data_IF_093676640287
#
_entry.id   IF_093676640287
#
_cell.length_a   1.000
_cell.length_b   1.000
_cell.length_c   1.000
_cell.angle_alpha   90.00
_cell.angle_beta   90.00
_cell.angle_gamma   90.00
#
_symmetry.space_group_name_H-M   'P 1'
#
loop_
_entity.id
_entity.type
_entity.pdbx_description
1 polymer ?
#
# COMPACT_ATOMS: atom_id res chain seq x y z
N UNK A 1 49.11 19.05 21.17
CA UNK A 1 47.92 18.57 19.95
C UNK A 1 46.64 17.87 20.12
N UNK A 2 47.13 17.01 20.77
CA UNK A 2 45.69 16.04 21.08
C UNK A 2 44.72 16.68 21.78
N UNK A 3 45.04 17.41 23.63
CA UNK A 3 44.26 17.68 24.15
C UNK A 3 43.66 18.94 23.67
N UNK A 4 44.05 19.88 22.57
CA UNK A 4 43.41 20.80 22.45
C UNK A 4 42.07 21.18 21.48
N UNK A 5 42.57 20.08 20.62
CA UNK A 5 41.35 19.29 19.69
C UNK A 5 40.40 18.64 20.45
N UNK A 6 40.52 17.54 21.43
CA UNK A 6 39.73 16.93 22.44
C UNK A 6 38.71 18.14 22.50
N UNK A 7 38.93 19.45 23.19
CA UNK A 7 38.51 20.48 23.95
C UNK A 7 37.52 21.02 23.10
N UNK A 8 38.25 21.35 22.01
CA UNK A 8 36.90 21.85 20.53
C UNK A 8 36.13 21.23 20.17
N UNK A 9 36.47 19.83 19.96
CA UNK A 9 35.37 19.11 19.75
C UNK A 9 34.32 19.19 20.47
N UNK A 10 34.30 19.29 22.39
CA UNK A 10 33.50 18.91 23.17
C UNK A 10 32.76 20.27 22.94
N UNK A 11 33.01 21.44 22.66
CA UNK A 11 32.70 23.17 22.83
C UNK A 11 31.98 23.09 21.48
N UNK A 12 31.97 22.35 20.04
CA UNK A 12 31.18 22.15 19.13
C UNK A 12 30.45 21.45 19.30
N UNK A 13 30.46 19.87 20.14
CA UNK A 13 28.98 19.13 19.98
C UNK A 13 28.20 20.43 21.47
N UNK A 14 28.18 20.87 21.90
CA UNK A 14 28.21 21.20 23.28
C UNK A 14 26.99 22.59 22.52
N UNK A 15 27.37 23.23 21.20
CA UNK A 15 26.93 24.34 20.76
C UNK A 15 26.22 23.60 19.68
N UNK A 16 26.17 22.67 19.22
CA UNK A 16 25.18 22.10 17.97
C UNK A 16 24.59 21.17 19.33
N UNK A 17 24.48 21.14 20.24
CA UNK A 17 22.86 20.71 21.17
C UNK A 17 22.89 21.83 21.61
N UNK A 18 23.25 22.91 21.92
CA UNK A 18 22.09 23.78 22.40
C UNK A 18 21.41 24.87 21.42
N UNK A 19 21.89 24.87 19.66
CA UNK A 19 21.41 25.09 19.32
C UNK A 19 20.14 24.13 18.62
N UNK A 20 19.77 22.60 18.90
CA UNK A 20 19.03 21.64 18.62
C UNK A 20 17.87 21.70 19.70
N UNK A 21 18.22 22.17 21.12
CA UNK A 21 17.37 22.88 22.12
C UNK A 21 16.68 23.83 22.02
N UNK A 22 16.94 25.20 21.34
CA UNK A 22 16.51 25.85 21.32
C UNK A 22 15.23 25.73 19.46
N UNK A 23 15.97 24.93 18.82
CA UNK A 23 15.19 24.83 17.54
C UNK A 23 13.63 23.75 17.93
N UNK A 24 14.18 22.79 18.62
CA UNK A 24 12.94 22.10 19.61
C UNK A 24 12.06 23.09 20.18
N UNK A 25 12.34 24.08 20.74
CA UNK A 25 11.87 25.18 21.76
C UNK A 25 10.61 25.86 20.98
N UNK A 26 11.05 26.31 20.02
CA UNK A 26 10.57 27.17 19.10
C UNK A 26 9.72 26.15 17.97
N UNK A 27 10.03 25.03 18.08
CA UNK A 27 9.31 24.54 16.69
C UNK A 27 8.16 23.87 17.81
N UNK A 28 8.20 23.47 19.08
CA UNK A 28 7.39 22.76 20.13
C UNK A 28 6.60 23.69 20.34
N UNK A 29 6.82 25.00 20.99
CA UNK A 29 5.74 26.18 21.19
C UNK A 29 4.85 26.04 20.10
N UNK A 30 5.07 25.75 19.16
CA UNK A 30 4.44 26.12 17.95
C UNK A 30 3.19 25.00 17.36
N UNK A 31 3.45 24.14 17.70
CA UNK A 31 2.58 22.52 17.68
C UNK A 31 1.67 22.35 19.04
N UNK A 32 2.12 23.00 20.43
CA UNK A 32 1.54 22.95 21.62
C UNK A 32 0.28 24.05 21.45
N UNK A 33 0.17 24.94 20.41
CA UNK A 33 -0.64 26.45 20.92
C UNK A 33 -1.46 26.17 20.48
N UNK A 34 -2.70 25.06 20.63
CA UNK A 34 -3.76 24.19 19.89
C UNK A 34 -4.79 25.83 20.16
N UNK A 35 -4.80 27.15 20.58
CA UNK A 35 -5.69 27.75 20.19
C UNK A 35 -6.16 28.53 19.14
N UNK A 36 -5.07 28.33 18.30
CA UNK A 36 -5.38 29.06 16.66
C UNK A 36 -6.14 27.62 15.69
N UNK A 37 -6.42 26.63 15.75
CA UNK A 37 -6.56 25.60 15.10
C UNK A 37 -8.53 25.57 15.65
N UNK A 38 -8.98 26.52 16.05
CA UNK A 38 -10.31 26.15 16.27
C UNK A 38 -11.14 26.52 15.13
N UNK A 39 -10.55 28.25 14.02
CA UNK A 39 -11.24 28.54 12.94
C UNK A 39 -11.03 27.65 12.20
N UNK A 40 -9.86 26.30 12.29
CA UNK A 40 -9.45 25.66 10.99
C UNK A 40 -10.04 24.47 10.47
N UNK A 41 -10.94 23.89 11.95
CA UNK A 41 -11.14 22.65 11.86
C UNK A 41 -12.44 21.76 10.78
N UNK A 42 -13.00 23.19 10.48
CA UNK A 42 -13.41 23.04 8.89
C UNK A 42 -12.83 22.38 7.97
N UNK A 43 -11.45 22.87 7.76
CA UNK A 43 -10.49 22.72 6.76
C UNK A 43 -10.41 21.26 7.29
N UNK A 44 -9.39 20.84 8.22
CA UNK A 44 -9.31 19.45 7.96
C UNK A 44 -10.31 18.20 9.03
N UNK A 45 -11.25 18.53 9.09
CA UNK A 45 -12.29 17.60 8.93
C UNK A 45 -12.60 16.49 8.58
N UNK A 46 -12.98 15.25 8.47
CA UNK A 46 -13.60 14.10 7.70
C UNK A 46 -14.44 14.82 6.97
N UNK A 47 -14.25 14.09 5.70
CA UNK A 47 -15.19 14.65 4.45
C UNK A 47 -16.50 13.63 4.52
N UNK A 48 -17.08 14.16 6.37
CA UNK A 48 -18.76 13.24 6.34
C UNK A 48 -19.61 14.41 6.41
N UNK A 49 -19.83 15.37 5.26
CA UNK A 49 -20.63 16.07 4.90
C UNK A 49 -21.35 16.70 6.07
N UNK A 50 -20.16 17.09 7.05
CA UNK A 50 -20.68 17.89 8.33
C UNK A 50 -20.84 17.12 9.73
N UNK A 51 -21.16 15.71 9.47
CA UNK A 51 -21.19 15.15 10.90
C UNK A 51 -20.03 15.09 11.24
N UNK A 52 -20.59 14.68 12.81
CA UNK A 52 -19.03 14.21 13.46
C UNK A 52 -18.78 13.18 13.08
N UNK A 53 -17.60 12.74 13.06
CA UNK A 53 -16.90 11.40 12.94
C UNK A 53 -17.96 10.17 13.59
N UNK A 54 -18.80 9.42 13.05
CA UNK A 54 -20.02 8.44 13.88
C UNK A 54 -19.57 7.31 12.78
N UNK A 55 -18.32 6.86 12.23
CA UNK A 55 -18.31 5.73 11.55
C UNK A 55 -17.20 4.88 12.25
N UNK A 56 -17.53 3.99 12.48
CA UNK A 56 -16.10 2.29 12.93
C UNK A 56 -15.85 2.78 11.58
N UNK A 57 -14.44 2.85 11.67
CA UNK A 57 -13.55 2.77 10.84
C UNK A 57 -13.76 1.32 10.06
N UNK A 58 -14.48 1.53 8.68
CA UNK A 58 -14.57 0.49 7.78
C UNK A 58 -13.63 -0.39 7.45
N UNK A 59 -13.20 -1.66 7.70
CA UNK A 59 -12.10 -1.84 7.17
C UNK A 59 -11.76 -2.17 5.32
N UNK A 60 -11.01 -1.12 5.05
CA UNK A 60 -11.24 -0.71 3.52
C UNK A 60 -10.00 -2.00 3.00
N UNK A 61 -9.35 -2.87 3.90
CA UNK A 61 -8.70 -4.30 2.95
C UNK A 61 -9.35 -5.05 3.57
N UNK A 62 -10.66 -5.31 3.02
CA UNK A 62 -11.36 -6.64 3.28
C UNK A 62 -10.29 -7.57 2.36
N UNK A 63 -10.59 -9.39 2.83
CA UNK A 63 -9.73 -10.21 2.24
C UNK A 63 -10.24 -10.40 0.51
N UNK A 64 -11.45 -10.06 0.46
CA UNK A 64 -11.92 -10.26 -0.78
C UNK A 64 -11.88 -9.40 -1.94
N UNK A 65 -10.83 -8.04 -1.68
CA UNK A 65 -10.70 -7.36 -2.60
C UNK A 65 -8.77 -7.96 -2.46
N UNK A 66 -7.97 -8.73 -1.52
CA UNK A 66 -6.77 -9.64 -1.84
C UNK A 66 -6.78 -10.78 -2.95
N UNK A 67 -8.15 -11.64 -2.37
CA UNK A 67 -8.04 -12.59 -3.09
C UNK A 67 -8.77 -12.64 -4.47
N UNK A 68 -9.52 -11.09 -5.17
CA UNK A 68 -9.62 -10.64 -6.33
C UNK A 68 -8.42 -10.24 -7.17
N UNK A 69 -7.08 -9.74 -6.29
CA UNK A 69 -6.12 -9.34 -6.86
C UNK A 69 -5.10 -10.43 -7.01
N UNK A 70 -5.18 -11.55 -6.21
CA UNK A 70 -4.08 -12.81 -6.43
C UNK A 70 -4.94 -13.28 -8.21
N UNK A 71 -5.95 -13.77 -7.82
CA UNK A 71 -6.93 -14.28 -8.90
C UNK A 71 -6.53 -13.46 -10.19
N UNK A 72 -6.20 -12.16 -10.66
CA UNK A 72 -6.56 -11.32 -11.48
C UNK A 72 -5.09 -11.70 -11.81
N UNK A 73 -3.85 -11.19 -10.90
CA UNK A 73 -2.79 -11.32 -11.53
C UNK A 73 -1.74 -13.07 -12.21
N UNK A 74 -3.26 -13.96 -11.37
CA UNK A 74 -2.62 -15.31 -11.78
C UNK A 74 -3.54 -15.69 -12.93
N UNK A 75 -4.05 -15.26 -13.60
CA UNK A 75 -5.48 -15.45 -14.67
C UNK A 75 -4.64 -14.77 -15.67
N UNK A 76 -3.84 -13.56 -15.52
CA UNK A 76 -3.22 -13.12 -16.36
C UNK A 76 -1.96 -13.55 -16.97
N UNK A 77 -1.13 -14.11 -16.18
CA UNK A 77 -0.38 -14.80 -16.29
C UNK A 77 -0.64 -15.90 -17.53
N UNK A 78 -1.50 -16.51 -17.01
CA UNK A 78 -2.03 -17.62 -17.86
C UNK A 78 -2.56 -18.00 -18.88
N UNK A 79 -3.17 -16.43 -19.35
CA UNK A 79 -3.46 -15.53 -20.43
C UNK A 79 -2.18 -15.23 -21.84
N UNK A 80 -1.54 -14.79 -21.08
CA UNK A 80 -0.26 -14.25 -21.55
C UNK A 80 0.71 -15.62 -21.86
N UNK A 81 0.64 -16.85 -21.68
CA UNK A 81 1.20 -17.89 -21.84
C UNK A 81 0.55 -18.18 -22.87
N UNK A 82 -1.45 -18.12 -22.93
CA UNK A 82 -2.20 -19.20 -24.16
C UNK A 82 -2.00 -18.08 -25.41
N UNK A 83 -1.51 -16.57 -24.82
CA UNK A 83 -1.61 -15.66 -26.20
C UNK A 83 -0.07 -16.27 -27.05
N UNK A 84 0.97 -17.00 -26.30
CA UNK A 84 2.29 -17.45 -27.01
C UNK A 84 2.02 -18.59 -28.50
N UNK A 85 0.79 -18.91 -28.29
CA UNK A 85 0.18 -19.69 -29.44
C UNK A 85 0.38 -19.33 -31.00
N UNK A 86 -0.03 -17.47 -30.67
CA UNK A 86 0.02 -17.05 -32.13
C UNK A 86 1.51 -16.57 -32.64
N UNK A 87 2.66 -16.82 -31.78
CA UNK A 87 3.79 -17.19 -32.46
C UNK A 87 4.32 -18.68 -32.54
N UNK A 88 3.82 -19.64 -32.39
CA UNK A 88 4.00 -20.97 -32.24
C UNK A 88 3.07 -21.52 -33.61
N UNK A 89 3.78 -22.01 -35.10
CA UNK A 89 3.30 -22.36 -36.29
C UNK A 89 2.14 -23.61 -35.15
N UNK A 90 1.22 -23.48 -35.86
CA UNK A 90 -0.08 -25.04 -35.67
C UNK A 90 0.47 -26.50 -35.96
N UNK A 91 1.32 -26.86 -35.63
CA UNK A 91 1.69 -28.50 -34.76
C UNK A 91 0.62 -29.45 -34.42
N UNK A 92 0.21 -30.40 -35.21
CA UNK A 92 -0.63 -31.02 -34.21
C UNK A 92 -0.63 -31.13 -32.89
N UNK A 93 0.91 -31.42 -32.59
CA UNK A 93 1.24 -31.86 -31.50
C UNK A 93 1.10 -30.78 -30.19
N UNK A 94 1.38 -29.64 -30.89
CA UNK A 94 1.74 -28.41 -30.13
C UNK A 94 0.24 -27.57 -29.75
N UNK A 95 -1.08 -27.98 -30.52
CA UNK A 95 -2.73 -27.76 -30.80
C UNK A 95 -2.96 -28.72 -29.05
N UNK A 96 -2.90 -29.64 -29.22
CA UNK A 96 -3.54 -30.96 -27.59
C UNK A 96 -2.56 -30.48 -26.77
N UNK A 97 -1.27 -30.11 -26.41
CA UNK A 97 -1.07 -29.24 -25.21
C UNK A 97 -1.53 -28.13 -24.95
N UNK A 98 -1.97 -26.73 -25.99
CA UNK A 98 -2.38 -25.51 -25.21
C UNK A 98 -3.72 -26.17 -25.23
N UNK A 99 -4.39 -27.03 -25.77
CA UNK A 99 -5.72 -27.62 -25.64
C UNK A 99 -6.14 -27.74 -24.04
N UNK A 100 -5.26 -28.71 -23.35
CA UNK A 100 -5.09 -29.46 -22.45
C UNK A 100 -4.96 -28.24 -20.97
N UNK A 101 -4.02 -27.44 -21.34
CA UNK A 101 -3.77 -25.90 -20.89
C UNK A 101 -4.99 -25.13 -20.63
N UNK A 102 -5.36 -24.60 -21.18
CA UNK A 102 -6.84 -24.04 -21.18
C UNK A 102 -8.44 -24.96 -20.65
N UNK A 103 -8.03 -25.91 -20.83
CA UNK A 103 -8.81 -27.21 -19.71
C UNK A 103 -8.53 -26.56 -18.81
N UNK A 104 -7.14 -26.72 -18.43
CA UNK A 104 -6.40 -26.33 -16.29
C UNK A 104 -7.38 -25.07 -16.04
N UNK A 105 -6.98 -23.91 -16.84
CA UNK A 105 -7.43 -22.61 -16.77
C UNK A 105 -8.71 -22.76 -16.73
N UNK A 106 -9.58 -23.53 -17.08
CA UNK A 106 -11.18 -23.50 -16.94
C UNK A 106 -11.42 -24.01 -15.86
N UNK A 107 -11.11 -25.19 -15.40
CA UNK A 107 -11.25 -25.67 -14.21
C UNK A 107 -10.78 -25.14 -12.97
N UNK A 108 -9.82 -24.53 -12.71
CA UNK A 108 -9.62 -23.32 -12.04
C UNK A 108 -10.24 -22.53 -11.33
N UNK A 109 -10.58 -21.73 -12.65
CA UNK A 109 -11.66 -21.02 -12.57
C UNK A 109 -13.24 -21.21 -11.80
N UNK A 110 -13.25 -22.85 -12.32
CA UNK A 110 -14.78 -23.39 -12.23
C UNK A 110 -14.79 -23.28 -10.15
N UNK A 111 -13.49 -23.76 -10.05
CA UNK A 111 -13.37 -24.11 -8.47
C UNK A 111 -13.34 -22.59 -7.44
N UNK A 112 -12.77 -21.87 -8.17
CA UNK A 112 -12.48 -20.30 -7.46
C UNK A 112 -13.80 -19.60 -7.17
N UNK A 113 -14.94 -19.79 -8.51
CA UNK A 113 -16.43 -19.52 -8.39
C UNK A 113 -17.00 -20.47 -7.48
N UNK A 114 -16.78 -21.37 -7.32
CA UNK A 114 -17.70 -22.62 -5.94
C UNK A 114 -17.09 -22.23 -4.92
N UNK A 115 -15.56 -22.05 -4.30
CA UNK A 115 -15.23 -21.32 -3.23
C UNK A 115 -15.77 -20.00 -2.55
N UNK A 116 -16.36 -19.64 -3.69
CA UNK A 116 -17.15 -17.67 -3.45
C UNK A 116 -16.05 -16.58 -3.12
N UNK A 117 -14.63 -16.83 -3.14
CA UNK A 117 -13.02 -15.98 -3.50
C UNK A 117 -13.83 -15.07 -4.45
N UNK A 118 -14.93 -15.00 -5.44
CA UNK A 118 -15.25 -13.93 -6.08
C UNK A 118 -16.91 -13.18 -5.65
N UNK A 119 -17.29 -13.97 -4.53
CA UNK A 119 -18.89 -13.21 -4.34
C UNK A 119 -18.12 -12.15 -3.64
N UNK A 120 -18.60 -10.69 -4.15
CA UNK A 120 -18.39 -9.32 -3.72
C UNK A 120 -19.47 -8.87 -2.69
N UNK A 121 -21.12 -9.51 -2.70
CA UNK A 121 -22.23 -9.37 -1.94
C UNK A 121 -22.23 -10.62 -0.85
N UNK A 122 -21.51 -9.81 0.65
CA UNK A 122 -22.51 -10.20 1.98
C UNK A 122 -23.19 -9.29 2.66
#
# INVERSE_FOLDING_TARGET
MSNLNLVLLIIVFLLVFLVVLVHLYIFGVKVFNGGRYNYVQEWYSSFECGFLNHGLNENFFSFSYLNLLILFVVFDLEISLLLNIVYDGIWYYTFWCYFIFFFFVFLGYVVELKLGYVKWIS
#
